data_IF_120147237055
#
_entry.id   IF_120147237055
#
_cell.length_a   1.000
_cell.length_b   1.000
_cell.length_c   1.000
_cell.angle_alpha   90.00
_cell.angle_beta   90.00
_cell.angle_gamma   90.00
#
_symmetry.space_group_name_H-M   'P 1'
#
loop_
_entity.id
_entity.type
_entity.pdbx_description
1 polymer ?
#
# COMPACT_ATOMS: atom_id res chain seq x y z
N UNK A 1 -9.24 -9.03 -17.13
CA UNK A 1 -7.50 -8.22 -16.79
C UNK A 1 -7.16 -9.08 -15.40
N UNK A 2 -7.15 -10.12 -14.89
CA UNK A 2 -6.17 -10.74 -14.26
C UNK A 2 -4.83 -10.14 -13.97
N UNK A 3 -4.37 -9.32 -13.08
CA UNK A 3 -2.91 -9.43 -12.86
C UNK A 3 -2.73 -6.93 -12.99
N UNK A 4 -4.26 -6.79 -13.37
CA UNK A 4 -4.12 -5.40 -13.63
C UNK A 4 -4.56 -4.84 -12.36
N UNK A 5 -3.96 -3.89 -11.50
CA UNK A 5 -5.02 -2.74 -10.47
C UNK A 5 -4.69 -1.03 -10.77
N UNK A 6 -5.40 -0.44 -10.24
CA UNK A 6 -5.38 1.20 -10.31
C UNK A 6 -4.86 1.32 -9.02
N UNK A 7 -3.72 2.56 -8.62
CA UNK A 7 -3.51 3.24 -7.88
C UNK A 7 -4.94 4.77 -7.60
N UNK A 8 -4.31 5.49 -6.33
CA UNK A 8 -5.06 6.33 -5.69
C UNK A 8 -4.24 7.53 -5.11
N UNK A 9 -2.75 7.18 -5.77
CA UNK A 9 -2.01 8.70 -5.43
C UNK A 9 -2.46 10.22 -5.81
N UNK A 10 -3.75 9.64 -6.28
CA UNK A 10 -3.77 11.43 -7.06
C UNK A 10 -4.78 11.66 -6.27
N UNK A 11 -5.36 10.99 -5.38
CA UNK A 11 -6.76 10.70 -4.67
C UNK A 11 -6.54 11.51 -3.73
N UNK A 12 -7.60 13.21 -3.33
CA UNK A 12 -7.03 13.69 -2.18
C UNK A 12 -5.80 15.10 -2.05
N UNK A 13 -5.05 14.43 -3.53
CA UNK A 13 -3.92 15.11 -3.50
C UNK A 13 -3.91 16.85 -3.84
N UNK A 14 -3.62 17.51 -3.45
CA UNK A 14 -4.21 19.08 -3.62
C UNK A 14 -3.12 19.71 -4.17
N UNK A 15 -2.14 19.24 -3.85
CA UNK A 15 -0.86 20.25 -4.09
C UNK A 15 -0.32 19.96 -5.57
N UNK A 16 -0.57 18.51 -6.11
CA UNK A 16 0.14 18.01 -7.36
C UNK A 16 -1.08 17.76 -8.22
N UNK A 17 -2.05 17.40 -7.91
CA UNK A 17 -3.08 17.32 -9.02
C UNK A 17 -4.31 17.92 -8.74
N UNK A 18 -4.52 19.41 -7.84
CA UNK A 18 -5.32 20.21 -7.83
C UNK A 18 -6.56 20.04 -7.06
N UNK A 19 -6.54 18.53 -6.38
CA UNK A 19 -7.85 18.15 -6.02
C UNK A 19 -8.55 19.32 -5.00
N UNK A 20 -10.27 19.36 -5.59
CA UNK A 20 -11.01 19.99 -4.42
C UNK A 20 -12.37 18.70 -4.91
N UNK A 21 -12.50 18.69 -3.09
CA UNK A 21 -13.78 17.38 -2.79
C UNK A 21 -15.08 18.14 -3.34
N UNK A 22 -15.43 19.08 -3.86
CA UNK A 22 -17.02 19.16 -4.07
C UNK A 22 -16.93 19.06 -5.82
N UNK A 23 -16.02 19.06 -6.88
CA UNK A 23 -15.61 19.22 -8.01
C UNK A 23 -15.45 17.40 -8.05
N UNK A 24 -14.63 16.84 -7.42
CA UNK A 24 -13.63 15.78 -7.61
C UNK A 24 -14.25 14.28 -7.17
N UNK A 25 -15.10 14.70 -5.60
CA UNK A 25 -15.06 13.35 -4.95
C UNK A 25 -16.38 12.48 -6.05
N UNK A 26 -17.18 13.13 -6.44
CA UNK A 26 -18.52 12.12 -7.43
C UNK A 26 -17.48 11.65 -8.89
N UNK A 27 -16.60 12.05 -9.58
CA UNK A 27 -15.52 12.18 -10.65
C UNK A 27 -14.70 11.14 -10.21
N UNK A 28 -14.81 10.87 -8.86
CA UNK A 28 -13.34 9.69 -8.56
C UNK A 28 -14.29 8.28 -8.16
N UNK A 29 -15.59 8.69 -7.48
CA UNK A 29 -16.48 7.50 -6.91
C UNK A 29 -17.20 7.12 -8.87
N UNK A 30 -17.11 7.88 -9.57
CA UNK A 30 -17.21 7.66 -11.17
C UNK A 30 -16.22 6.73 -12.34
N UNK A 31 -15.28 7.06 -11.58
CA UNK A 31 -14.17 6.76 -12.34
C UNK A 31 -13.82 5.07 -11.32
N UNK A 32 -13.85 5.12 -9.94
CA UNK A 32 -13.93 3.65 -9.25
C UNK A 32 -14.59 2.41 -9.54
N UNK A 33 -16.12 2.99 -9.61
CA UNK A 33 -17.09 2.19 -10.38
C UNK A 33 -16.87 1.32 -11.74
N UNK A 34 -16.15 2.63 -12.18
CA UNK A 34 -15.54 1.86 -13.82
C UNK A 34 -14.50 1.33 -13.66
N UNK A 35 -13.12 1.47 -12.90
CA UNK A 35 -12.02 0.38 -12.80
C UNK A 35 -13.14 -0.87 -12.47
N UNK A 36 -13.98 -0.78 -11.59
CA UNK A 36 -14.60 -2.63 -10.86
C UNK A 36 -15.74 -3.15 -12.23
N UNK A 37 -15.96 -2.36 -13.19
CA UNK A 37 -17.07 -2.98 -14.26
C UNK A 37 -15.95 -3.64 -15.11
N UNK A 38 -15.33 -3.00 -15.27
CA UNK A 38 -13.68 -3.25 -16.38
C UNK A 38 -13.22 -4.89 -15.67
N UNK A 39 -13.44 -5.00 -14.82
CA UNK A 39 -12.29 -6.10 -13.53
C UNK A 39 -11.19 -5.80 -12.92
N UNK A 40 -11.11 -4.70 -12.58
CA UNK A 40 -9.70 -4.07 -11.93
C UNK A 40 -10.08 -4.49 -10.43
N UNK A 41 -9.93 -5.44 -10.17
CA UNK A 41 -10.21 -5.74 -8.54
C UNK A 41 -8.90 -5.39 -7.21
N UNK A 42 -7.46 -5.61 -7.66
CA UNK A 42 -6.48 -5.10 -6.85
C UNK A 42 -6.38 -3.32 -7.33
N UNK A 43 -6.54 -2.63 -5.95
CA UNK A 43 -6.43 -1.29 -5.60
C UNK A 43 -5.20 -1.45 -4.82
N UNK A 44 -4.33 -0.24 -4.85
CA UNK A 44 -3.26 0.44 -4.52
C UNK A 44 -3.64 1.64 -3.92
N UNK A 45 -3.43 2.36 -2.54
CA UNK A 45 -3.39 3.00 -1.74
C UNK A 45 -2.11 3.47 -0.99
N UNK A 46 -2.23 5.06 0.00
CA UNK A 46 -0.60 4.73 0.87
C UNK A 46 -1.56 5.82 2.27
N UNK A 47 -1.15 5.37 3.31
CA UNK A 47 -1.38 6.07 4.75
C UNK A 47 -1.24 7.70 4.21
N UNK A 48 -0.01 8.50 3.64
CA UNK A 48 0.58 9.20 3.26
C UNK A 48 -0.35 10.38 2.09
N UNK A 49 -1.19 9.35 1.46
CA UNK A 49 -1.64 9.90 0.28
C UNK A 49 -2.85 11.02 0.59
N UNK A 50 -2.74 11.77 0.05
CA UNK A 50 -3.54 13.47 0.33
C UNK A 50 -2.47 14.22 0.49
N UNK A 51 -2.41 15.42 1.16
CA UNK A 51 -1.65 16.91 1.42
C UNK A 51 -2.18 17.43 2.29
N UNK A 52 -1.17 17.41 3.43
CA UNK A 52 -1.29 18.66 4.60
C UNK A 52 -2.52 18.03 5.69
N UNK A 53 -3.84 19.18 5.77
CA UNK A 53 -5.03 18.24 6.57
C UNK A 53 -5.61 17.14 5.65
N UNK A 54 -5.40 16.75 4.83
CA UNK A 54 -6.13 15.87 3.76
C UNK A 54 -4.79 14.73 3.40
N UNK A 55 -4.44 14.10 4.11
CA UNK A 55 -3.58 13.39 4.64
C UNK A 55 -4.18 12.20 5.00
N UNK A 56 -4.02 10.50 4.13
CA UNK A 56 -5.14 9.82 4.35
C UNK A 56 -6.27 9.69 3.57
N UNK A 57 -6.73 11.15 3.08
CA UNK A 57 -7.70 11.34 2.05
C UNK A 57 -8.08 10.10 1.21
N UNK A 58 -7.36 10.03 0.43
CA UNK A 58 -7.26 8.85 -0.56
C UNK A 58 -7.92 7.30 0.14
N UNK A 59 -7.00 6.96 1.49
CA UNK A 59 -8.09 5.82 2.11
C UNK A 59 -9.26 5.95 2.24
N UNK A 60 -9.69 7.36 2.77
CA UNK A 60 -11.24 7.35 3.55
C UNK A 60 -11.97 7.21 1.84
N UNK A 61 -11.62 8.37 1.18
CA UNK A 61 -12.45 8.18 -0.23
C UNK A 61 -12.50 6.75 -0.72
N UNK A 62 -11.62 5.57 -0.72
CA UNK A 62 -11.49 4.39 -1.15
C UNK A 62 -12.19 3.80 -0.07
N UNK A 63 -12.44 3.86 1.05
CA UNK A 63 -13.28 3.18 2.02
C UNK A 63 -14.43 3.32 1.64
N UNK A 64 -15.23 4.83 1.51
CA UNK A 64 -16.18 5.41 1.35
C UNK A 64 -16.66 4.62 -0.07
N UNK A 65 -16.26 4.59 -0.70
CA UNK A 65 -16.72 3.94 -2.38
C UNK A 65 -16.76 2.32 -2.46
N UNK A 66 -16.02 1.69 -1.32
CA UNK A 66 -15.98 0.60 -1.08
C UNK A 66 -17.47 0.06 -0.25
N UNK A 67 -17.30 0.66 0.84
CA UNK A 67 -18.72 0.87 1.70
C UNK A 67 -20.03 0.96 0.87
N UNK A 68 -20.20 0.99 -0.37
CA UNK A 68 -21.49 1.48 -0.98
C UNK A 68 -21.15 0.07 -2.27
N UNK A 69 -20.65 -0.72 -1.83
CA UNK A 69 -20.97 -2.04 -2.82
C UNK A 69 -21.03 -3.08 -2.17
N UNK A 70 -22.13 -3.98 -2.92
CA UNK A 70 -22.42 -5.32 -2.19
C UNK A 70 -21.34 -6.21 -1.66
N UNK A 71 -21.45 -6.61 -0.31
CA UNK A 71 -20.76 -7.74 0.26
C UNK A 71 -20.08 -8.57 -0.94
N UNK A 72 -20.62 -9.05 -1.82
CA UNK A 72 -19.93 -9.82 -2.36
C UNK A 72 -19.33 -9.21 -3.43
N UNK A 73 -19.05 -7.98 -3.96
CA UNK A 73 -18.11 -7.40 -4.68
C UNK A 73 -16.82 -6.99 -4.01
N UNK A 74 -17.21 -6.63 -2.59
CA UNK A 74 -16.40 -6.18 -1.51
C UNK A 74 -14.89 -7.40 -1.02
N UNK A 75 -15.58 -8.45 -1.05
CA UNK A 75 -14.92 -9.54 -0.71
C UNK A 75 -13.47 -9.93 -2.18
N UNK A 76 -14.52 -9.93 -3.27
CA UNK A 76 -13.43 -9.74 -4.51
C UNK A 76 -12.27 -8.96 -4.27
N UNK A 77 -12.21 -7.77 -3.95
CA UNK A 77 -11.32 -6.86 -3.62
C UNK A 77 -10.34 -7.14 -2.79
N UNK A 78 -9.04 -6.34 -3.62
CA UNK A 78 -7.66 -6.95 -2.99
C UNK A 78 -7.24 -4.95 -2.64
N UNK A 79 -7.45 -4.51 -1.23
CA UNK A 79 -7.28 -3.52 -1.26
C UNK A 79 -5.44 -3.81 -0.65
N UNK A 80 -5.16 -2.86 -1.10
CA UNK A 80 -3.37 -2.61 -0.28
C UNK A 80 -3.40 -1.52 -0.29
N UNK A 81 -2.55 -1.15 0.90
CA UNK A 81 -2.34 0.03 1.40
C UNK A 81 -0.63 0.10 1.82
N UNK A 82 0.26 1.42 1.79
CA UNK A 82 1.48 1.90 1.96
C UNK A 82 1.58 2.29 3.58
N UNK A 83 2.13 1.43 4.26
CA UNK A 83 2.73 2.67 5.54
C UNK A 83 4.03 3.18 5.47
N UNK A 84 3.89 4.88 5.64
CA UNK A 84 5.20 5.37 5.51
C UNK A 84 6.21 5.09 6.60
N UNK A 85 7.35 4.73 6.71
CA UNK A 85 8.62 4.94 7.75
C UNK A 85 9.07 6.03 8.17
N UNK A 86 8.05 7.18 8.16
CA UNK A 86 8.06 8.47 9.17
C UNK A 86 9.07 9.31 10.12
N UNK A 87 9.90 9.71 10.37
CA UNK A 87 11.11 9.30 11.75
C UNK A 87 10.72 9.14 12.93
N UNK A 88 9.36 9.67 12.91
CA UNK A 88 8.40 9.28 14.49
C UNK A 88 8.18 7.74 14.57
N UNK A 89 8.25 7.44 13.75
CA UNK A 89 7.78 5.49 13.67
C UNK A 89 8.57 4.93 13.82
N UNK A 90 8.85 4.25 14.65
CA UNK A 90 10.50 3.11 14.89
C UNK A 90 9.92 1.89 15.96
N UNK A 91 10.57 0.45 15.72
CA UNK A 91 10.53 -0.32 16.91
C UNK A 91 9.33 -1.09 16.02
N UNK A 92 8.93 -2.15 16.69
CA UNK A 92 7.92 -2.90 16.19
C UNK A 92 6.58 -2.73 16.06
N UNK A 93 6.39 -1.66 16.95
CA UNK A 93 4.90 -1.01 17.27
C UNK A 93 4.73 0.36 16.25
N UNK A 94 6.16 0.88 15.72
CA UNK A 94 5.76 2.06 15.05
C UNK A 94 4.92 2.25 13.85
N UNK A 95 4.39 1.08 13.48
CA UNK A 95 2.90 1.63 12.70
C UNK A 95 1.75 0.86 13.05
N UNK A 96 1.94 0.58 14.51
CA UNK A 96 0.34 0.41 15.01
C UNK A 96 -0.80 1.08 14.73
N UNK A 97 -0.31 2.87 15.56
CA UNK A 97 -1.19 3.94 15.38
C UNK A 97 -1.74 4.07 13.98
N UNK A 98 -0.90 3.57 12.82
CA UNK A 98 -0.72 4.04 11.49
C UNK A 98 -2.06 2.38 10.77
N UNK A 99 -1.97 1.82 10.80
CA UNK A 99 -1.96 0.81 10.43
C UNK A 99 -3.99 0.86 11.09
N UNK A 100 -3.96 0.77 12.12
CA UNK A 100 -5.27 1.19 12.62
C UNK A 100 -5.77 2.24 12.11
N UNK A 101 -4.83 3.32 11.75
CA UNK A 101 -5.90 4.42 11.26
C UNK A 101 -6.22 4.37 9.71
N UNK A 102 -5.18 3.59 9.01
CA UNK A 102 -5.50 3.37 7.59
C UNK A 102 -6.89 2.05 7.38
N UNK A 103 -6.68 1.31 8.55
CA UNK A 103 -7.98 0.36 8.54
C UNK A 103 -9.24 0.80 9.15
N UNK A 104 -9.47 1.56 9.66
CA UNK A 104 -10.77 2.61 9.77
C UNK A 104 -10.85 3.47 8.67
N UNK A 105 -10.00 3.97 8.32
CA UNK A 105 -10.70 5.07 7.21
C UNK A 105 -11.03 4.05 6.12
N UNK A 106 -10.31 3.19 5.66
CA UNK A 106 -10.59 1.71 4.67
C UNK A 106 -11.83 1.09 5.05
N UNK A 107 -12.47 1.34 6.27
CA UNK A 107 -13.62 0.70 6.49
C UNK A 107 -13.29 -1.01 6.80
N UNK A 108 -12.16 -1.43 7.34
CA UNK A 108 -11.63 -2.64 7.33
C UNK A 108 -11.58 -3.44 6.44
N UNK A 109 -11.57 -2.83 4.83
CA UNK A 109 -11.58 -3.39 3.66
C UNK A 109 -9.90 -2.93 2.90
N UNK A 110 -8.93 -3.51 4.55
CA UNK A 110 -7.50 -3.87 4.13
C UNK A 110 -6.86 -5.40 3.44
N UNK A 111 -6.55 -5.84 2.64
CA UNK A 111 -6.15 -7.12 2.63
C UNK A 111 -4.49 -6.85 2.63
N UNK A 112 -3.47 -6.40 2.31
CA UNK A 112 -2.39 -6.23 1.76
C UNK A 112 -1.64 -4.73 2.70
N UNK A 113 -0.92 -4.79 3.76
CA UNK A 113 0.06 -3.81 3.86
C UNK A 113 1.52 -4.03 3.06
N UNK A 114 1.90 -3.06 2.99
CA UNK A 114 3.55 -2.78 2.56
C UNK A 114 4.20 -1.80 3.15
N UNK A 115 5.10 -2.18 3.78
CA UNK A 115 6.26 -0.92 3.95
C UNK A 115 6.31 0.05 2.47
N UNK A 116 6.45 1.58 2.38
CA UNK A 116 6.13 2.45 1.89
C UNK A 116 7.41 2.56 0.93
N UNK A 117 8.60 2.62 1.52
CA UNK A 117 10.24 2.57 1.05
C UNK A 117 11.09 1.88 2.00
N UNK A 118 12.34 2.14 1.44
CA UNK A 118 13.66 1.51 2.86
C UNK A 118 13.96 2.73 3.13
N UNK A 119 14.17 2.55 4.44
CA UNK A 119 15.16 3.86 4.87
C UNK A 119 16.74 3.31 5.23
N UNK A 120 17.02 2.02 4.70
CA UNK A 120 18.11 1.81 4.66
C UNK A 120 19.07 2.78 4.67
N UNK A 121 19.25 3.69 3.87
CA UNK A 121 20.39 4.65 3.44
C UNK A 121 20.68 5.96 4.57
N UNK A 122 19.16 6.27 5.21
CA UNK A 122 19.60 7.17 6.33
C UNK A 122 18.95 6.98 7.49
N UNK A 123 18.47 5.74 8.23
CA UNK A 123 18.01 5.33 9.22
C UNK A 123 17.61 3.58 9.09
N UNK A 124 18.60 2.85 9.27
CA UNK A 124 19.05 1.34 8.89
C UNK A 124 18.26 0.49 10.25
N UNK A 125 18.47 1.16 11.14
CA UNK A 125 17.84 1.00 12.64
C UNK A 125 16.24 0.63 12.49
N UNK A 126 15.80 1.72 12.08
CA UNK A 126 14.29 1.40 12.14
C UNK A 126 13.54 0.54 10.88
N UNK A 127 13.95 0.25 9.57
CA UNK A 127 13.88 -0.69 8.61
C UNK A 127 12.85 -2.22 9.28
N UNK A 128 14.00 -2.01 9.92
CA UNK A 128 14.33 -3.90 10.58
C UNK A 128 13.06 -3.83 11.56
N UNK A 129 12.84 -3.18 12.80
CA UNK A 129 11.72 -3.05 13.49
C UNK A 129 10.41 -2.80 12.91
N UNK A 130 10.70 -1.88 11.98
CA UNK A 130 8.73 -1.59 11.32
C UNK A 130 8.83 -2.59 10.34
N UNK A 131 9.53 -3.45 9.99
CA UNK A 131 9.52 -4.75 8.84
C UNK A 131 8.86 -5.69 9.95
N UNK A 132 9.68 -5.58 11.35
CA UNK A 132 8.79 -6.98 12.17
C UNK A 132 7.73 -6.34 12.70
N UNK A 133 7.54 -5.71 13.04
CA UNK A 133 5.83 -5.33 13.57
C UNK A 133 5.11 -5.36 11.96
N UNK A 134 5.77 -5.19 10.87
CA UNK A 134 4.00 -5.67 10.04
C UNK A 134 4.11 -7.12 9.45
N UNK A 135 5.26 -7.83 10.17
CA UNK A 135 5.23 -9.45 10.03
C UNK A 135 4.39 -9.45 11.42
N UNK A 136 4.42 -9.30 12.50
CA UNK A 136 3.62 -9.37 13.72
C UNK A 136 1.82 -9.43 13.21
N UNK A 137 1.33 -8.24 12.49
CA UNK A 137 0.52 -8.13 12.20
C UNK A 137 -0.04 -9.27 11.01
N UNK A 138 0.12 -9.48 9.87
CA UNK A 138 0.04 -10.92 9.71
C UNK A 138 0.23 -12.15 10.32
N UNK A 139 0.86 -12.30 11.40
CA UNK A 139 0.93 -13.51 12.46
C UNK A 139 -0.19 -13.18 13.01
N UNK A 140 -0.24 -12.30 13.48
CA UNK A 140 -1.95 -11.75 14.76
C UNK A 140 -2.95 -12.04 13.84
N UNK A 141 -3.22 -12.74 12.09
CA UNK A 141 -4.08 -12.22 11.54
C UNK A 141 -5.03 -10.82 10.85
N UNK A 142 -4.32 -10.17 11.68
CA UNK A 142 -5.13 -8.65 11.52
C UNK A 142 -4.92 -8.00 10.21
N UNK A 143 -4.40 -8.65 9.36
CA UNK A 143 -4.28 -8.38 8.02
C UNK A 143 -3.67 -9.44 6.91
N UNK A 144 -3.85 -10.27 5.55
CA UNK A 144 -3.60 -11.25 5.49
C UNK A 144 -2.84 -11.00 4.50
N UNK A 145 -2.01 -10.43 4.19
CA UNK A 145 -0.78 -10.01 3.73
C UNK A 145 0.46 -9.23 3.41
N UNK A 146 1.31 -9.61 3.48
CA UNK A 146 2.58 -8.54 3.73
C UNK A 146 3.34 -7.99 2.22
N UNK A 147 3.55 -6.72 1.92
CA UNK A 147 4.34 -6.30 0.72
C UNK A 147 5.16 -5.74 1.02
N UNK A 148 6.07 -5.02 -0.03
CA UNK A 148 6.97 -4.02 0.16
C UNK A 148 6.62 -3.16 -0.86
N UNK A 149 7.39 -2.11 -1.17
CA UNK A 149 7.63 -1.25 -2.05
C UNK A 149 8.88 -0.29 -2.28
N UNK A 150 9.68 0.32 -3.47
CA UNK A 150 10.64 0.85 -3.01
C UNK A 150 11.98 -0.23 -2.91
N UNK A 151 12.23 -1.01 -2.96
CA UNK A 151 13.07 -1.58 -2.57
C UNK A 151 14.21 -2.34 -3.83
N UNK A 152 15.58 -2.16 -3.66
CA UNK A 152 16.55 -2.95 -4.34
C UNK A 152 16.68 -4.06 -4.43
N UNK A 153 17.29 -4.71 -5.31
CA UNK A 153 17.65 -6.25 -5.19
C UNK A 153 18.00 -6.50 -3.79
N UNK A 154 19.18 -5.95 -3.52
CA UNK A 154 19.73 -6.77 -2.32
C UNK A 154 19.30 -6.42 -0.93
N UNK A 155 18.59 -5.24 -0.69
CA UNK A 155 17.75 -5.36 -0.08
C UNK A 155 16.14 -5.80 -0.40
N UNK A 156 15.93 -6.52 -1.11
CA UNK A 156 14.48 -7.09 -1.06
C UNK A 156 15.03 -8.77 -0.68
N UNK A 157 15.88 -9.20 -0.89
CA UNK A 157 16.51 -10.31 -0.33
C UNK A 157 17.12 -10.03 0.61
N UNK A 158 17.54 -9.39 1.53
CA UNK A 158 18.04 -9.54 3.28
C UNK A 158 16.44 -9.19 3.76
N UNK A 159 15.65 -8.85 3.65
CA UNK A 159 14.16 -8.68 4.35
C UNK A 159 13.48 -9.41 3.52
N UNK A 160 13.34 -9.96 3.00
CA UNK A 160 12.81 -11.29 2.74
C UNK A 160 13.60 -12.45 3.62
N UNK A 161 14.55 -12.94 3.47
CA UNK A 161 15.10 -13.85 4.06
C UNK A 161 14.61 -13.80 6.03
N UNK A 162 14.80 -12.04 6.15
CA UNK A 162 14.25 -12.06 7.59
C UNK A 162 12.68 -12.01 7.64
N UNK A 163 12.36 -12.04 6.85
CA UNK A 163 10.48 -12.25 7.08
C UNK A 163 10.06 -13.95 7.25
N UNK A 164 11.33 -14.65 6.50
CA UNK A 164 10.91 -16.22 6.66
C UNK A 164 11.31 -16.84 7.24
N UNK A 165 12.62 -16.02 8.66
CA UNK A 165 12.73 -16.64 9.22
C UNK A 165 11.85 -16.55 10.47
N UNK A 166 10.87 -15.76 10.42
CA UNK A 166 9.52 -15.09 11.31
C UNK A 166 8.32 -15.58 10.73
N UNK A 167 8.61 -16.63 10.06
CA UNK A 167 7.39 -17.76 9.20
C UNK A 167 6.62 -16.70 8.30
N UNK A 168 6.82 -15.35 7.58
CA UNK A 168 6.30 -14.87 7.04
C UNK A 168 6.27 -14.59 5.41
N UNK A 169 5.94 -14.71 4.35
CA UNK A 169 6.82 -14.84 2.98
C UNK A 169 5.68 -13.25 2.60
N UNK A 170 6.44 -12.73 1.81
CA UNK A 170 6.66 -11.32 0.93
C UNK A 170 5.47 -11.90 -0.37
N UNK A 171 4.36 -11.12 -0.23
CA UNK A 171 3.40 -11.23 -1.29
C UNK A 171 3.66 -10.49 -2.32
N UNK A 172 4.22 -9.39 -2.13
CA UNK A 172 4.70 -8.19 -2.96
C UNK A 172 5.82 -7.83 -3.49
N UNK A 173 6.14 -6.74 -4.30
CA UNK A 173 7.08 -5.86 -3.94
C UNK A 173 6.44 -4.87 -5.09
N UNK A 174 6.32 -3.58 -5.00
CA UNK A 174 6.27 -2.46 -5.82
C UNK A 174 7.18 -1.46 -6.32
N UNK A 175 7.68 -1.71 -7.83
CA UNK A 175 8.17 -1.01 -8.16
C UNK A 175 8.08 -0.10 -9.37
N UNK A 176 8.45 1.39 -9.41
CA UNK A 176 8.66 1.63 -10.78
C UNK A 176 8.87 1.32 -11.90
N UNK A 177 7.44 1.24 -12.72
CA UNK A 177 8.01 0.75 -14.15
C UNK A 177 6.79 1.49 -15.36
N UNK A 178 7.65 1.91 -15.87
CA UNK A 178 6.90 2.83 -17.52
C UNK A 178 7.70 2.86 -18.68
N UNK A 179 7.13 3.34 -19.87
CA UNK A 179 7.69 3.12 -20.84
C UNK A 179 9.24 4.25 -21.12
N UNK A 180 9.22 5.07 -20.25
CA UNK A 180 10.46 5.83 -19.89
C UNK A 180 11.23 5.26 -18.61
N UNK A 181 10.68 4.62 -18.02
CA UNK A 181 11.57 3.43 -16.94
C UNK A 181 11.18 2.18 -17.10
N UNK A 182 11.66 1.63 -18.22
CA UNK A 182 11.44 0.20 -18.63
C UNK A 182 12.04 -0.62 -17.63
N UNK A 183 11.30 -2.13 -17.47
CA UNK A 183 12.38 -3.10 -16.88
C UNK A 183 13.53 -3.37 -17.06
N UNK A 184 14.57 -2.89 -16.07
CA UNK A 184 16.03 -2.97 -16.40
C UNK A 184 16.41 -4.44 -15.72
N UNK A 185 17.62 -4.69 -15.41
CA UNK A 185 18.19 -5.90 -14.82
C UNK A 185 17.91 -5.89 -13.78
N UNK A 186 17.73 -5.07 -13.10
CA UNK A 186 17.61 -4.70 -11.60
C UNK A 186 16.42 -4.86 -11.30
N UNK A 187 15.01 -4.52 -12.35
CA UNK A 187 13.87 -5.85 -12.01
C UNK A 187 13.73 -7.11 -12.13
N UNK A 188 14.57 -7.45 -13.15
CA UNK A 188 14.91 -9.31 -13.33
C UNK A 188 15.25 -9.48 -12.14
N UNK A 189 16.31 -8.92 -11.22
CA UNK A 189 16.76 -9.42 -10.36
C UNK A 189 15.87 -9.67 -8.93
N UNK A 190 14.91 -8.47 -9.24
CA UNK A 190 13.75 -8.57 -8.28
C UNK A 190 13.02 -9.75 -8.30
N UNK A 191 12.31 -9.99 -9.80
CA UNK A 191 11.65 -10.58 -9.83
C UNK A 191 12.16 -12.14 -9.22
N UNK A 192 13.64 -12.27 -9.65
CA UNK A 192 14.74 -13.37 -9.34
C UNK A 192 14.35 -13.80 -7.59
N UNK A 193 14.08 -12.94 -6.90
CA UNK A 193 14.35 -12.92 -5.40
C UNK A 193 12.85 -12.93 -4.57
N UNK A 194 11.83 -12.85 -5.71
CA UNK A 194 10.53 -12.37 -4.73
C UNK A 194 9.94 -13.59 -5.20
#
# INVERSE_FOLDING_TARGET
LNGIGFGTWAWGNKAVWGYDAQRDDNRLRATFRQALSSGLNLIDTADSYGTGSLSGRSEALLGDFIAELPALRRSQLTVATKLAPFPWRWGRRGFDAAFESSRTRLKGQLRRVQLHWSTARYAPWQETGLLDGLAELVLAGRVDELGVSNLGPQRLALLHRRLLERGVSLRSIQVQCSLLAPADDQLRELIAVS
#
